data_IF_592486489530
#
_entry.id   IF_592486489530
#
_cell.length_a   1.000
_cell.length_b   1.000
_cell.length_c   1.000
_cell.angle_alpha   90.00
_cell.angle_beta   90.00
_cell.angle_gamma   90.00
#
_symmetry.space_group_name_H-M   'P 1'
#
loop_
_entity.id
_entity.type
_entity.pdbx_description
1 polymer ?
#
# COMPACT_ATOMS: atom_id res chain seq x y z
N UNK A 1 -18.06 -12.90 -2.20
CA UNK A 1 -17.04 -12.20 -0.95
C UNK A 1 -15.93 -12.77 -1.20
N UNK A 2 -15.04 -12.59 -2.22
CA UNK A 2 -13.53 -13.37 -1.95
C UNK A 2 -13.07 -13.28 -1.18
N UNK A 3 -12.40 -14.48 -0.34
CA UNK A 3 -11.80 -14.70 0.75
C UNK A 3 -9.97 -14.28 0.38
N UNK A 4 -10.02 -12.91 0.42
CA UNK A 4 -8.64 -12.53 -0.11
C UNK A 4 -7.79 -13.31 1.08
N UNK A 5 -6.67 -14.17 0.92
CA UNK A 5 -5.61 -14.92 1.74
C UNK A 5 -5.29 -14.17 2.34
N UNK A 6 -5.86 -14.38 4.05
CA UNK A 6 -5.16 -13.24 4.92
C UNK A 6 -3.98 -14.28 5.13
N UNK A 7 -3.26 -13.93 4.78
CA UNK A 7 -1.85 -14.34 5.04
C UNK A 7 -1.34 -14.08 6.74
N UNK A 8 -1.64 -15.02 7.20
CA UNK A 8 -1.64 -14.65 8.64
C UNK A 8 -0.23 -14.77 9.32
N UNK A 9 0.78 -15.16 8.82
CA UNK A 9 2.02 -14.76 8.99
C UNK A 9 2.31 -13.55 9.31
N UNK A 10 3.44 -13.47 10.44
CA UNK A 10 3.88 -12.45 10.94
C UNK A 10 5.50 -11.81 10.43
N UNK A 11 5.46 -10.80 9.37
CA UNK A 11 6.85 -10.53 9.20
C UNK A 11 7.46 -8.83 9.33
N UNK A 12 8.33 -8.69 9.07
CA UNK A 12 9.08 -7.29 9.34
C UNK A 12 9.54 -6.42 7.73
N UNK A 13 8.75 -5.27 8.17
CA UNK A 13 9.47 -4.70 6.81
C UNK A 13 10.62 -3.78 7.20
N UNK A 14 12.04 -4.01 6.86
CA UNK A 14 12.92 -3.30 7.21
C UNK A 14 13.61 -2.07 6.04
N UNK A 15 14.44 -1.49 7.12
CA UNK A 15 14.67 -0.36 6.41
C UNK A 15 13.48 0.75 5.93
N UNK A 16 12.47 0.64 6.45
CA UNK A 16 11.15 1.93 6.26
C UNK A 16 11.56 3.13 5.94
N UNK A 17 11.28 4.45 4.77
CA UNK A 17 11.80 5.38 5.64
C UNK A 17 10.32 5.94 5.76
N UNK A 18 10.27 6.81 6.87
CA UNK A 18 8.65 6.91 7.25
C UNK A 18 8.75 8.94 7.62
N UNK A 19 8.26 9.44 7.19
CA UNK A 19 8.08 10.70 8.02
C UNK A 19 7.79 11.13 9.34
N UNK A 20 8.20 12.04 9.87
CA UNK A 20 8.43 12.07 11.34
C UNK A 20 8.24 13.58 11.44
N UNK A 21 8.01 14.25 10.46
CA UNK A 21 7.76 15.71 11.29
C UNK A 21 7.98 16.83 10.01
N UNK A 22 7.96 18.12 10.37
CA UNK A 22 8.67 18.99 8.88
C UNK A 22 9.62 20.14 9.63
N UNK A 23 10.53 20.29 8.73
CA UNK A 23 11.81 21.46 8.46
C UNK A 23 10.87 22.90 8.79
N UNK A 24 11.19 23.58 9.25
CA UNK A 24 10.40 25.17 9.49
C UNK A 24 11.87 26.14 8.98
N UNK A 25 11.75 27.16 7.95
CA UNK A 25 12.57 27.94 8.27
C UNK A 25 11.61 29.18 8.45
N UNK A 26 11.38 30.34 9.55
CA UNK A 26 10.58 31.48 9.39
C UNK A 26 9.43 31.17 9.46
N UNK A 27 8.93 30.38 10.29
CA UNK A 27 7.59 29.60 10.26
C UNK A 27 7.02 28.97 9.39
N UNK A 28 8.00 29.05 8.01
CA UNK A 28 7.40 28.15 6.77
C UNK A 28 8.24 27.13 6.72
N UNK A 29 6.71 26.09 6.39
CA UNK A 29 7.69 24.39 5.75
C UNK A 29 8.44 24.25 4.71
N UNK A 30 9.57 24.41 4.83
CA UNK A 30 10.62 24.25 3.68
C UNK A 30 10.69 22.73 3.18
N UNK A 31 10.76 21.91 4.14
CA UNK A 31 10.86 20.28 4.28
C UNK A 31 10.25 19.25 4.70
N UNK A 32 9.94 17.94 4.53
CA UNK A 32 9.64 17.18 5.87
C UNK A 32 10.91 16.09 6.38
N UNK A 33 11.02 15.81 7.59
CA UNK A 33 11.56 15.12 8.18
C UNK A 33 11.55 13.83 8.13
N UNK A 34 12.39 12.76 7.73
CA UNK A 34 12.14 11.05 8.03
C UNK A 34 13.40 10.66 8.36
N UNK A 35 12.81 9.64 8.48
CA UNK A 35 13.91 8.66 9.23
C UNK A 35 13.53 7.42 8.97
N UNK A 36 14.70 6.46 9.07
CA UNK A 36 14.33 4.52 9.14
C UNK A 36 13.82 4.03 10.24
N UNK A 37 12.95 3.60 9.80
CA UNK A 37 12.26 2.34 10.72
C UNK A 37 11.96 1.27 10.27
N UNK A 38 12.09 0.02 11.05
CA UNK A 38 11.55 -1.31 10.78
C UNK A 38 9.73 -1.45 11.42
N UNK A 39 8.86 -1.94 10.59
CA UNK A 39 7.95 -2.22 10.87
C UNK A 39 7.27 -3.69 10.90
N UNK A 40 6.56 -4.01 12.22
CA UNK A 40 6.51 -5.33 12.39
C UNK A 40 4.73 -5.54 11.46
N UNK A 41 4.03 -6.46 11.16
CA UNK A 41 3.25 -6.51 10.59
C UNK A 41 2.64 -8.15 11.32
N UNK A 42 1.42 -7.95 11.56
CA UNK A 42 0.87 -9.11 12.55
C UNK A 42 -0.64 -9.59 11.95
N UNK A 43 -0.90 -10.66 11.52
CA UNK A 43 -2.89 -10.21 11.25
C UNK A 43 -2.80 -9.50 10.21
N UNK A 44 -2.33 -9.06 9.08
CA UNK A 44 -2.26 -7.46 8.46
C UNK A 44 -2.83 -6.86 9.17
N UNK A 45 -2.43 -6.32 10.47
CA UNK A 45 -2.12 -5.09 10.99
C UNK A 45 -0.73 -4.84 11.19
N UNK A 46 -0.39 -3.16 11.45
CA UNK A 46 1.11 -2.87 11.94
C UNK A 46 0.40 -2.90 13.15
N UNK A 47 1.48 -3.88 14.28
CA UNK A 47 1.52 -4.51 15.26
C UNK A 47 2.61 -3.36 15.75
N UNK A 48 3.87 -3.13 15.57
CA UNK A 48 4.46 -1.84 16.09
C UNK A 48 5.30 -1.68 14.98
N UNK A 49 5.51 -0.24 15.21
CA UNK A 49 6.90 0.71 14.32
C UNK A 49 8.03 1.10 15.43
N UNK A 50 9.43 0.26 15.33
CA UNK A 50 10.63 1.00 15.68
C UNK A 50 11.55 2.04 15.53
N UNK A 51 11.78 2.30 15.69
CA UNK A 51 13.66 2.38 14.90
C UNK A 51 14.21 1.85 14.30
N UNK A 52 15.39 2.13 12.93
CA UNK A 52 16.05 0.82 12.77
C UNK A 52 16.81 0.33 12.93
N UNK A 53 16.83 -0.45 14.09
CA UNK A 53 18.22 -1.05 15.11
C UNK A 53 18.63 -2.26 14.62
N UNK A 54 17.68 -3.38 14.24
CA UNK A 54 18.65 -4.81 14.30
C UNK A 54 18.12 -5.76 12.95
N UNK A 55 19.43 -6.38 13.51
CA UNK A 55 18.93 -8.17 12.68
C UNK A 55 17.68 -8.85 12.65
N UNK A 56 16.71 -9.57 11.75
CA UNK A 56 15.87 -9.98 12.44
C UNK A 56 15.44 -11.26 12.34
N UNK A 57 15.58 -12.17 13.51
CA UNK A 57 14.93 -13.13 13.61
C UNK A 57 13.95 -13.42 13.10
N UNK A 58 13.73 -13.87 12.04
CA UNK A 58 12.26 -14.23 10.91
C UNK A 58 12.23 -14.39 9.85
N UNK A 59 10.88 -14.09 8.96
CA UNK A 59 10.66 -13.46 8.04
C UNK A 59 11.00 -12.17 8.03
N UNK A 60 11.69 -11.57 7.09
CA UNK A 60 12.08 -9.66 7.18
C UNK A 60 12.05 -9.82 5.44
N UNK A 61 11.62 -8.64 5.25
CA UNK A 61 12.20 -7.93 3.75
C UNK A 61 12.32 -6.23 4.24
N UNK A 62 13.14 -6.54 3.32
CA UNK A 62 14.41 -4.81 3.43
C UNK A 62 13.44 -4.15 2.49
N UNK A 63 13.44 -3.26 2.54
CA UNK A 63 12.61 -1.80 1.36
C UNK A 63 13.84 -1.39 1.05
N UNK A 64 14.34 -1.19 1.78
CA UNK A 64 16.16 -0.39 1.01
C UNK A 64 15.69 1.32 1.27
N UNK A 65 15.19 1.63 2.00
CA UNK A 65 14.98 3.19 2.36
C UNK A 65 14.37 4.11 1.61
N UNK A 66 12.79 3.26 1.06
CA UNK A 66 11.57 3.24 0.32
C UNK A 66 10.98 4.14 1.56
N UNK A 67 10.52 5.19 0.98
CA UNK A 67 9.15 5.64 1.44
C UNK A 67 7.99 5.48 1.75
N UNK A 68 7.53 4.41 2.65
CA UNK A 68 6.02 4.17 2.54
C UNK A 68 5.09 5.46 3.05
N UNK A 69 3.85 5.43 2.79
CA UNK A 69 2.95 6.07 2.18
C UNK A 69 1.58 5.45 3.04
N UNK A 70 0.56 5.58 3.37
CA UNK A 70 -0.67 4.89 3.65
C UNK A 70 -1.31 4.65 2.12
N UNK A 71 -2.11 3.57 2.55
CA UNK A 71 -2.64 2.83 0.88
C UNK A 71 -3.23 4.10 0.18
N UNK A 72 -3.23 4.14 -1.17
CA UNK A 72 -3.90 5.48 -1.73
C UNK A 72 -5.30 4.99 -1.54
N UNK A 73 -6.45 5.75 -1.53
CA UNK A 73 -8.43 5.79 -1.57
C UNK A 73 -8.45 6.97 -2.74
N UNK A 74 -8.81 6.66 -3.93
CA UNK A 74 -9.16 7.29 -4.97
C UNK A 74 -10.81 7.22 -4.22
N UNK A 75 -11.06 8.65 -4.31
CA UNK A 75 -12.21 9.47 -3.83
C UNK A 75 -13.20 9.61 -5.06
N UNK A 76 -12.56 9.74 -6.46
CA UNK A 76 -13.24 9.89 -7.45
C UNK A 76 -12.85 9.16 -8.68
N UNK A 77 -13.85 7.96 -8.65
CA UNK A 77 -13.85 6.65 -10.03
C UNK A 77 -14.91 7.06 -10.79
N UNK A 78 -14.98 7.07 -12.00
CA UNK A 78 -16.11 6.90 -13.19
C UNK A 78 -15.17 5.47 -13.46
N UNK A 79 -15.33 4.12 -12.33
CA UNK A 79 -15.94 3.19 -12.75
C UNK A 79 -16.85 2.58 -13.31
N UNK A 80 -16.63 1.72 -14.23
CA UNK A 80 -17.85 1.02 -14.84
C UNK A 80 -18.67 0.37 -13.53
N UNK A 81 -20.32 0.62 -13.07
CA UNK A 81 -20.75 0.20 -12.19
C UNK A 81 -21.15 -1.31 -12.52
N UNK A 82 -20.66 -1.83 -13.16
CA UNK A 82 -20.60 -3.83 -13.78
C UNK A 82 -19.39 -4.14 -13.07
N UNK A 83 -18.66 -3.49 -12.86
CA UNK A 83 -17.20 -3.83 -12.11
C UNK A 83 -16.95 -3.77 -10.96
N UNK A 84 -17.54 -2.94 -10.23
CA UNK A 84 -17.75 -2.03 -8.71
C UNK A 84 -18.09 -3.51 -7.92
N UNK A 85 -17.16 -3.80 -6.27
CA UNK A 85 -17.53 -4.83 -5.86
C UNK A 85 -17.10 -6.21 -6.22
N UNK A 86 -17.01 -6.25 -7.41
CA UNK A 86 -16.54 -7.58 -8.59
C UNK A 86 -14.66 -7.65 -7.90
N UNK A 87 -13.69 -8.75 -8.05
CA UNK A 87 -12.33 -9.00 -7.91
C UNK A 87 -11.71 -8.02 -9.14
N UNK A 88 -10.36 -7.47 -8.52
CA UNK A 88 -9.83 -6.73 -9.87
C UNK A 88 -9.94 -7.63 -11.11
N UNK A 89 -10.07 -6.74 -12.43
CA UNK A 89 -10.42 -7.26 -14.08
C UNK A 89 -9.48 -6.48 -14.77
N UNK A 90 -8.42 -6.84 -15.17
CA UNK A 90 -7.68 -5.48 -16.34
C UNK A 90 -8.56 -5.33 -17.42
N UNK A 91 -8.04 -4.37 -17.78
CA UNK A 91 -9.05 -4.28 -19.08
C UNK A 91 -8.61 -5.06 -20.95
N UNK A 92 -9.46 -5.48 -21.07
CA UNK A 92 -9.53 -6.50 -22.10
C UNK A 92 -9.40 -5.57 -23.00
N UNK A 93 -8.34 -5.73 -24.32
CA UNK A 93 -8.26 -4.94 -25.31
C UNK A 93 -9.09 -5.01 -26.53
N UNK A 94 -9.81 -6.56 -26.74
CA UNK A 94 -10.72 -6.59 -28.02
C UNK A 94 -12.01 -6.36 -27.29
N UNK A 95 -13.21 -5.68 -26.31
CA UNK A 95 -14.14 -5.62 -25.76
C UNK A 95 -14.32 -4.03 -25.44
N UNK A 96 -14.21 -3.34 -26.20
CA UNK A 96 -14.65 -1.71 -26.35
C UNK A 96 -16.03 -1.28 -27.23
N UNK A 97 -16.67 -2.21 -27.65
CA UNK A 97 -17.98 -1.78 -28.27
C UNK A 97 -19.15 -2.41 -27.15
N UNK A 98 -20.16 -2.03 -27.42
CA UNK A 98 -21.56 -2.61 -26.59
C UNK A 98 -21.66 -3.92 -27.10
N UNK A 99 -20.93 -3.74 -28.52
CA UNK A 99 -21.62 -5.12 -29.35
C UNK A 99 -20.55 -6.30 -28.59
N UNK A 100 -19.15 -5.75 -28.50
CA UNK A 100 -18.50 -6.87 -27.90
C UNK A 100 -18.77 -7.12 -26.42
N UNK A 101 -19.25 -6.23 -25.66
CA UNK A 101 -20.37 -6.88 -24.43
C UNK A 101 -20.83 -7.44 -24.28
N UNK A 102 -22.67 -7.51 -25.19
CA UNK A 102 -23.57 -8.29 -25.82
C UNK A 102 -23.13 -9.86 -25.91
N UNK A 103 -22.18 -9.64 -26.91
CA UNK A 103 -21.68 -11.23 -27.49
C UNK A 103 -20.79 -12.02 -26.17
N UNK A 104 -21.00 -11.44 -24.93
CA UNK A 104 -20.23 -11.85 -23.91
C UNK A 104 -20.91 -12.71 -22.83
N UNK A 105 -22.83 -11.95 -22.65
CA UNK A 105 -23.30 -12.69 -21.81
C UNK A 105 -24.14 -13.97 -22.41
#
# INVERSE_FOLDING_TARGET
>A
MNEINQNQETYLLKNVLLETGFLYEKDEIVATKTALFDIQIEANKIKDIERAQSVANGKAFDVKGKLALPPFRDMHIHLDKTLYGLPWKAVFPKNRTVKDMIAKE
#
